data_IF_654725079559
#
_entry.id   IF_654725079559
#
_cell.length_a   1.000
_cell.length_b   1.000
_cell.length_c   1.000
_cell.angle_alpha   90.00
_cell.angle_beta   90.00
_cell.angle_gamma   90.00
#
_symmetry.space_group_name_H-M   'P 1'
#
loop_
_entity.id
_entity.type
_entity.pdbx_description
1 polymer ?
#
# COMPACT_ATOMS: atom_id res chain seq x y z
N UNK A 1 7.43 8.56 40.94
CA UNK A 1 6.45 8.56 40.21
C UNK A 1 6.63 7.57 39.18
N UNK A 2 6.85 6.18 39.55
CA UNK A 2 6.90 5.17 38.38
C UNK A 2 6.16 5.02 38.22
N UNK A 3 5.87 5.03 36.20
CA UNK A 3 5.00 4.68 35.33
C UNK A 3 5.52 3.13 35.38
N UNK A 4 4.37 2.69 35.86
CA UNK A 4 3.93 1.24 35.73
C UNK A 4 2.54 1.24 34.77
N UNK A 5 2.87 1.26 33.77
CA UNK A 5 2.40 0.80 32.51
C UNK A 5 2.56 -0.68 32.65
N UNK A 6 1.03 -1.28 32.86
CA UNK A 6 0.80 -2.62 32.63
C UNK A 6 1.54 -2.92 31.19
N UNK A 7 2.14 -4.48 31.58
CA UNK A 7 2.11 -5.34 30.00
C UNK A 7 1.32 -5.82 29.49
N UNK A 8 0.02 -4.97 29.19
CA UNK A 8 -1.12 -5.18 28.54
C UNK A 8 -0.82 -6.20 27.01
N UNK A 9 -0.73 -7.30 26.78
CA UNK A 9 -0.99 -8.32 25.99
C UNK A 9 -0.25 -7.78 24.58
N UNK A 10 0.94 -8.47 24.09
CA UNK A 10 1.20 -8.35 23.00
C UNK A 10 0.30 -9.07 21.99
N UNK A 11 -0.79 -9.45 22.04
CA UNK A 11 -1.95 -9.56 20.93
C UNK A 11 -2.58 -8.60 20.98
N UNK A 12 -3.03 -8.18 21.77
CA UNK A 12 -3.49 -6.23 21.45
C UNK A 12 -2.49 -5.05 20.40
N UNK A 13 -1.45 -5.33 20.68
CA UNK A 13 -0.69 -4.29 19.97
C UNK A 13 -0.80 -5.10 18.01
N UNK A 14 -0.66 -6.11 18.09
CA UNK A 14 -0.45 -6.83 16.49
C UNK A 14 -1.68 -6.77 16.20
N UNK A 15 -2.99 -6.71 16.89
CA UNK A 15 -4.36 -6.63 16.26
C UNK A 15 -4.73 -4.73 15.84
N UNK A 16 -4.28 -4.33 16.65
CA UNK A 16 -4.48 -2.79 16.71
C UNK A 16 -3.03 -2.10 15.41
N UNK A 17 -2.17 -3.13 14.99
CA UNK A 17 -1.52 -2.70 13.75
C UNK A 17 -1.81 -3.24 12.60
N UNK A 18 -2.57 -4.30 12.59
CA UNK A 18 -3.43 -5.11 11.54
C UNK A 18 -4.31 -3.95 11.01
N UNK A 19 -5.61 -3.71 11.96
CA UNK A 19 -6.46 -2.79 12.15
C UNK A 19 -6.04 -1.53 11.78
N UNK A 20 -5.07 -1.22 12.35
CA UNK A 20 -4.64 0.43 11.46
C UNK A 20 -4.27 0.29 10.36
N UNK A 21 -3.46 -0.32 9.79
CA UNK A 21 -3.35 -1.10 8.25
C UNK A 21 -4.35 -0.76 7.43
N UNK A 22 -5.46 -1.90 7.78
CA UNK A 22 -6.43 -2.16 6.87
C UNK A 22 -7.16 -0.83 6.90
N UNK A 23 -7.30 0.24 8.31
CA UNK A 23 -8.30 1.10 7.81
C UNK A 23 -7.48 2.44 7.27
N UNK A 24 -6.01 2.40 7.19
CA UNK A 24 -5.33 3.47 6.11
C UNK A 24 -5.61 3.04 4.76
N UNK A 25 -5.48 1.66 4.20
CA UNK A 25 -6.08 1.09 2.80
C UNK A 25 -7.15 1.41 2.60
N UNK A 26 -8.18 1.22 3.77
CA UNK A 26 -9.69 1.47 3.53
C UNK A 26 -9.89 3.35 3.35
N UNK A 27 -9.49 3.93 3.91
CA UNK A 27 -9.91 5.59 3.75
C UNK A 27 -9.07 5.89 2.73
N UNK A 28 -7.78 5.37 2.58
CA UNK A 28 -7.38 5.81 1.10
C UNK A 28 -8.22 5.36 -0.12
N UNK A 29 -8.77 4.01 -0.07
CA UNK A 29 -9.15 3.52 -1.22
C UNK A 29 -10.75 4.00 -1.65
N UNK A 30 -11.57 4.74 -0.35
CA UNK A 30 -12.77 5.84 -0.34
C UNK A 30 -12.64 7.05 -0.71
N UNK A 31 -11.26 7.42 -0.90
CA UNK A 31 -10.69 8.81 -1.17
C UNK A 31 -10.51 9.29 -2.12
N UNK A 32 -9.56 7.93 -2.65
CA UNK A 32 -9.28 8.17 -4.52
C UNK A 32 -10.19 7.90 -5.14
N UNK A 33 -11.24 7.05 -4.88
CA UNK A 33 -12.39 7.02 -5.72
C UNK A 33 -13.30 7.53 -5.47
N UNK A 34 -13.97 8.51 -4.28
CA UNK A 34 -14.63 9.63 -4.14
C UNK A 34 -13.98 11.18 -4.65
N UNK A 35 -12.19 10.84 -5.30
CA UNK A 35 -11.41 11.69 -6.15
C UNK A 35 -12.08 12.12 -7.51
N UNK A 36 -11.91 10.66 -7.74
CA UNK A 36 -12.00 10.84 -9.52
C UNK A 36 -13.45 10.53 -9.84
N UNK A 37 -14.81 10.19 -8.65
CA UNK A 37 -16.00 10.56 -8.67
C UNK A 37 -16.28 11.88 -8.98
N UNK A 38 -15.85 12.62 -8.32
CA UNK A 38 -16.46 14.19 -8.01
C UNK A 38 -15.21 14.42 -9.06
N UNK A 39 -14.39 14.40 -9.60
CA UNK A 39 -13.83 15.21 -10.87
C UNK A 39 -13.93 14.51 -12.46
N UNK A 40 -14.94 13.62 -12.36
CA UNK A 40 -14.82 13.15 -13.72
C UNK A 40 -16.31 12.49 -14.05
N UNK A 41 -16.87 12.27 -12.50
CA UNK A 41 -18.33 11.90 -12.50
C UNK A 41 -18.33 9.89 -13.07
N UNK A 42 -17.34 9.30 -12.87
CA UNK A 42 -16.77 7.90 -13.08
C UNK A 42 -16.35 7.28 -11.94
N UNK A 43 -16.76 5.84 -11.43
CA UNK A 43 -16.68 5.30 -10.22
C UNK A 43 -16.21 3.39 -10.92
N UNK A 44 -15.43 3.30 -11.27
CA UNK A 44 -14.88 2.21 -11.27
C UNK A 44 -14.21 1.09 -10.86
N UNK A 45 -14.34 1.30 -9.35
CA UNK A 45 -13.66 0.57 -8.13
C UNK A 45 -12.27 0.11 -8.56
N UNK A 46 -11.66 0.73 -9.36
CA UNK A 46 -10.24 0.17 -9.18
C UNK A 46 -9.32 0.63 -8.66
N UNK A 47 -9.50 1.72 -8.12
CA UNK A 47 -8.84 1.97 -6.68
C UNK A 47 -8.77 1.59 -5.61
N UNK A 48 -10.29 1.32 -5.50
CA UNK A 48 -10.42 0.18 -4.21
C UNK A 48 -9.91 -1.35 -4.57
N UNK A 49 -9.97 -2.00 -5.66
CA UNK A 49 -9.26 -3.31 -5.70
C UNK A 49 -7.74 -3.09 -5.39
N UNK A 50 -6.81 -1.89 -6.73
CA UNK A 50 -5.54 -1.44 -6.12
C UNK A 50 -5.26 -1.36 -4.20
N UNK A 51 -5.94 -0.53 -3.61
CA UNK A 51 -5.62 -0.31 -2.31
C UNK A 51 -5.70 -1.96 -1.42
N UNK A 52 -6.72 -2.05 -1.70
CA UNK A 52 -7.46 -3.57 -0.77
C UNK A 52 -6.41 -4.51 -0.83
N UNK A 53 -6.13 -4.88 -2.55
CA UNK A 53 -5.08 -5.91 -2.43
C UNK A 53 -3.73 -6.05 -1.67
N UNK A 54 -3.25 -4.02 -2.28
CA UNK A 54 -2.05 -3.81 -1.20
C UNK A 54 -2.01 -3.85 0.54
N UNK A 55 -3.40 -3.62 1.01
CA UNK A 55 -3.60 -3.76 2.12
C UNK A 55 -3.53 -4.87 2.94
N UNK A 56 -4.02 -5.98 2.16
CA UNK A 56 -4.37 -7.92 2.53
C UNK A 56 -3.05 -8.01 2.32
N UNK A 57 -1.68 -7.73 1.12
CA UNK A 57 -0.44 -8.42 0.98
C UNK A 57 -0.05 -7.50 2.22
N UNK A 58 -0.06 -6.31 2.55
CA UNK A 58 0.63 -5.99 3.68
C UNK A 58 0.56 -6.63 4.89
N UNK A 59 -0.82 -6.71 5.79
CA UNK A 59 -1.10 -7.16 6.78
C UNK A 59 -0.51 -8.76 6.84
N UNK A 60 -0.58 -9.52 5.23
CA UNK A 60 0.45 -10.78 4.87
C UNK A 60 2.06 -10.89 5.12
N UNK A 61 2.32 -9.46 5.11
CA UNK A 61 3.65 -9.03 5.06
C UNK A 61 4.17 -9.31 6.54
N UNK A 62 3.23 -8.53 7.23
CA UNK A 62 3.60 -8.31 8.87
C UNK A 62 3.41 -9.67 9.49
N UNK A 63 2.50 -10.49 9.11
CA UNK A 63 2.19 -11.43 10.15
C UNK A 63 3.90 -12.93 9.41
N UNK A 64 3.81 -12.59 8.18
CA UNK A 64 5.45 -13.73 7.81
C UNK A 64 6.17 -12.82 8.57
N UNK A 65 6.88 -11.78 8.60
CA UNK A 65 7.95 -10.92 9.52
C UNK A 65 7.71 -11.28 11.21
N UNK A 66 6.43 -10.96 11.50
CA UNK A 66 6.13 -11.52 13.02
C UNK A 66 6.75 -12.45 13.46
N UNK A 67 6.15 -13.95 12.66
CA UNK A 67 6.22 -15.30 12.82
C UNK A 67 7.95 -15.70 12.63
N UNK A 68 8.38 -14.96 11.79
CA UNK A 68 9.81 -14.94 11.06
C UNK A 68 10.66 -14.67 12.23
N UNK A 69 10.74 -13.81 12.81
CA UNK A 69 11.28 -13.21 13.69
C UNK A 69 11.17 -13.40 15.40
N UNK A 70 10.27 -14.17 15.68
CA UNK A 70 10.17 -14.61 17.28
C UNK A 70 11.66 -15.30 17.17
N UNK A 71 12.41 -14.05 18.34
CA UNK A 71 13.21 -14.44 18.98
C UNK A 71 13.94 -15.99 19.29
N UNK A 72 14.82 -15.78 18.15
CA UNK A 72 16.48 -16.90 18.67
C UNK A 72 17.64 -16.18 18.84
N UNK A 73 17.82 -16.01 19.52
CA UNK A 73 18.91 -15.39 20.39
C UNK A 73 20.46 -15.49 19.84
N UNK A 74 20.81 -15.39 18.83
CA UNK A 74 21.86 -15.69 18.14
C UNK A 74 22.09 -14.31 17.22
N UNK A 75 22.85 -13.15 18.45
CA UNK A 75 22.57 -11.84 17.72
C UNK A 75 23.42 -11.27 15.67
N UNK A 76 23.75 -12.38 15.81
CA UNK A 76 24.69 -12.13 14.70
C UNK A 76 24.55 -12.63 13.57
N UNK A 77 23.56 -13.55 13.36
CA UNK A 77 22.79 -14.51 12.90
C UNK A 77 21.70 -13.88 12.26
N UNK A 78 20.94 -13.36 13.63
CA UNK A 78 19.68 -12.90 13.26
C UNK A 78 20.27 -11.31 12.37
N UNK A 79 21.34 -10.55 12.48
CA UNK A 79 21.60 -9.23 11.52
C UNK A 79 21.55 -9.65 10.45
N UNK A 80 21.79 -10.67 10.15
CA UNK A 80 22.11 -11.18 8.53
C UNK A 80 21.55 -11.25 7.78
N UNK A 81 20.50 -12.77 8.62
CA UNK A 81 18.87 -12.66 8.39
C UNK A 81 18.01 -11.20 8.26
N UNK A 82 17.76 -10.54 8.66
CA UNK A 82 16.96 -9.32 8.81
C UNK A 82 17.61 -8.42 7.79
N UNK A 83 19.09 -7.94 7.28
CA UNK A 83 19.19 -7.25 6.12
C UNK A 83 18.60 -8.21 5.16
N UNK A 84 18.86 -9.28 4.83
CA UNK A 84 18.28 -10.28 3.42
C UNK A 84 16.65 -10.27 2.86
N UNK A 85 16.17 -10.45 4.33
CA UNK A 85 14.51 -9.80 4.70
C UNK A 85 14.13 -8.50 3.96
N UNK A 86 14.99 -7.62 4.26
CA UNK A 86 14.55 -6.15 3.67
C UNK A 86 14.66 -5.92 2.37
N UNK A 87 16.29 -6.63 2.24
CA UNK A 87 16.50 -6.58 0.85
C UNK A 87 15.14 -7.57 -0.07
N UNK A 88 14.90 -8.53 0.14
CA UNK A 88 13.86 -9.21 -0.46
C UNK A 88 12.27 -8.56 -0.33
N UNK A 89 12.23 -7.98 0.72
CA UNK A 89 11.04 -7.28 0.95
C UNK A 89 10.93 -6.31 -0.13
N UNK A 90 11.94 -5.41 -0.19
CA UNK A 90 12.11 -4.03 -0.70
C UNK A 90 11.80 -4.53 -2.24
N UNK A 91 12.75 -5.77 -2.88
CA UNK A 91 12.30 -5.94 -4.92
C UNK A 91 10.61 -6.79 -4.73
N UNK A 92 10.65 -7.70 -4.07
CA UNK A 92 9.15 -7.65 -3.88
C UNK A 92 7.81 -7.10 -3.92
N UNK A 93 8.11 -5.54 -2.81
CA UNK A 93 7.44 -4.76 -2.75
C UNK A 93 6.70 -4.15 -4.04
N UNK A 94 8.33 -3.41 -4.62
CA UNK A 94 8.51 -2.74 -6.12
C UNK A 94 8.05 -3.56 -6.95
N UNK A 95 8.24 -5.22 -7.50
CA UNK A 95 7.43 -5.89 -8.26
C UNK A 95 6.13 -6.15 -8.05
N UNK A 96 5.68 -5.95 -7.11
CA UNK A 96 3.88 -5.99 -6.77
C UNK A 96 3.71 -4.54 -7.33
N UNK A 97 3.87 -3.40 -6.74
CA UNK A 97 3.53 -2.08 -7.30
C UNK A 97 3.61 -2.15 -9.20
N UNK A 98 4.69 -2.73 -9.30
CA UNK A 98 4.96 -2.25 -10.63
C UNK A 98 4.01 -3.07 -11.80
N UNK A 99 3.04 -4.36 -11.01
CA UNK A 99 2.58 -4.98 -12.00
C UNK A 99 0.75 -4.62 -11.69
N UNK A 100 0.51 -4.18 -10.21
CA UNK A 100 -0.37 -3.64 -9.89
C UNK A 100 -0.94 -1.93 -10.09
N UNK A 101 0.23 -1.15 -10.77
CA UNK A 101 0.22 -0.08 -11.14
C UNK A 101 -0.85 0.72 -11.95
N UNK A 102 -0.96 -0.41 -13.18
CA UNK A 102 -2.22 0.20 -14.14
C UNK A 102 -3.19 0.16 -13.24
N UNK A 103 -3.72 -0.43 -12.52
CA UNK A 103 -5.18 -0.69 -11.36
C UNK A 103 -4.88 1.38 -10.90
N UNK A 104 -3.95 1.65 -10.61
CA UNK A 104 -3.92 2.82 -9.89
C UNK A 104 -3.96 3.99 -10.54
N UNK A 105 -3.27 3.84 -11.83
CA UNK A 105 -2.95 5.13 -13.01
C UNK A 105 -4.05 4.99 -14.50
N UNK A 106 -4.94 4.14 -14.73
CA UNK A 106 -5.81 3.54 -15.73
C UNK A 106 -7.12 4.55 -15.59
N UNK A 107 -7.39 4.52 -14.33
CA UNK A 107 -8.85 5.11 -14.29
C UNK A 107 -8.30 7.04 -14.63
N UNK A 108 -7.12 7.52 -13.92
CA UNK A 108 -6.79 9.19 -13.84
C UNK A 108 -6.73 9.15 -15.86
N UNK A 109 -6.11 7.90 -16.42
CA UNK A 109 -6.26 7.95 -18.09
C UNK A 109 -7.07 8.02 -18.84
N UNK A 110 -8.31 7.12 -18.24
CA UNK A 110 -9.50 6.68 -18.75
C UNK A 110 -10.20 8.64 -18.70
N UNK A 111 -10.24 8.98 -17.38
CA UNK A 111 -11.06 10.39 -17.55
C UNK A 111 -10.43 11.77 -17.86
N UNK A 112 -9.17 11.22 -18.48
CA UNK A 112 -8.47 12.56 -19.26
C UNK A 112 -7.87 13.50 -18.21
N UNK A 113 -7.80 12.83 -17.07
CA UNK A 113 -7.68 14.16 -16.26
C UNK A 113 -5.88 14.77 -16.98
N UNK A 114 -5.20 13.73 -17.19
CA UNK A 114 -3.94 13.73 -18.09
C UNK A 114 -4.30 13.96 -19.84
N UNK A 115 -4.27 15.37 -19.81
CA UNK A 115 -4.80 15.78 -21.59
C UNK A 115 -3.66 14.88 -22.65
N UNK A 116 -2.12 14.97 -21.97
CA UNK A 116 -0.89 13.95 -22.19
C UNK A 116 -0.58 13.40 -21.48
N UNK A 117 -0.12 11.77 -21.89
CA UNK A 117 1.06 11.31 -20.91
C UNK A 117 2.32 12.07 -20.60
N UNK A 118 3.09 11.96 -19.33
CA UNK A 118 4.03 12.58 -19.54
C UNK A 118 5.23 11.77 -20.80
N UNK A 119 4.52 11.76 -22.32
CA UNK A 119 5.51 11.87 -23.29
C UNK A 119 5.80 13.09 -23.71
N UNK A 120 7.01 13.51 -24.09
CA UNK A 120 7.53 14.23 -24.54
C UNK A 120 6.51 14.74 -25.77
N UNK A 121 5.61 15.55 -26.04
CA UNK A 121 5.23 15.70 -27.00
C UNK A 121 3.00 15.76 -26.65
N UNK A 122 3.10 16.98 -26.34
CA UNK A 122 1.51 17.54 -26.44
C UNK A 122 0.78 18.11 -27.62
N UNK A 123 -0.07 17.31 -28.12
CA UNK A 123 -0.92 17.66 -29.51
C UNK A 123 -1.51 18.82 -29.55
N UNK A 124 -1.45 19.75 -29.21
CA UNK A 124 -2.32 21.00 -29.42
C UNK A 124 -3.67 21.00 -30.02
N UNK A 125 -3.65 19.86 -30.60
CA UNK A 125 -5.02 20.18 -31.67
C UNK A 125 -6.35 19.72 -31.23
N UNK A 126 -6.86 19.02 -29.84
CA UNK A 126 -8.34 19.47 -30.13
C UNK A 126 -9.02 20.36 -29.45
N UNK A 127 -9.68 20.17 -30.10
CA UNK A 127 -11.15 21.25 -30.05
C UNK A 127 -12.50 20.19 -29.44
N UNK A 128 -12.49 20.61 -28.19
CA UNK A 128 -14.14 19.69 -27.50
C UNK A 128 -15.04 20.62 -28.22
N UNK A 129 -16.09 19.06 -28.16
CA UNK A 129 -17.34 19.36 -28.26
C UNK A 129 -17.94 19.43 -27.31
#
# INVERSE_FOLDING_TARGET
>A
MNNYYPSFLPYKKVLSHIFGTFAGFLWSCIFHEYVIHSLFGLANGEHFTFFLFHGIIAIFWEIIVTLSFRKNDNTAFDQKRNYYTKVIGFVLWNSILILTAPWFAEPYIRAKHYYCYPHFGCDKGYKGY
#
